data_IF_275767826876
#
_entry.id   IF_275767826876
#
_cell.length_a   1.000
_cell.length_b   1.000
_cell.length_c   1.000
_cell.angle_alpha   90.00
_cell.angle_beta   90.00
_cell.angle_gamma   90.00
#
_symmetry.space_group_name_H-M   'P 1'
#
loop_
_entity.id
_entity.type
_entity.pdbx_description
1 polymer ?
#
# COMPACT_ATOMS: atom_id res chain seq x y z
N UNK A 1 -4.80 8.54 -0.45
CA UNK A 1 -5.84 8.39 0.65
C UNK A 1 -5.48 6.70 0.55
N UNK A 2 -6.80 5.83 1.60
CA UNK A 2 -7.12 4.90 1.70
C UNK A 2 -8.48 4.73 1.68
N UNK A 3 -8.91 3.53 1.24
CA UNK A 3 -10.72 2.51 0.95
C UNK A 3 -10.93 3.02 2.36
N UNK A 4 -10.47 2.60 3.45
CA UNK A 4 -11.39 2.50 4.82
C UNK A 4 -11.49 3.84 5.46
N UNK A 5 -10.86 4.99 4.94
CA UNK A 5 -10.82 6.76 5.22
C UNK A 5 -11.83 7.44 4.31
N UNK A 6 -12.27 6.59 3.57
CA UNK A 6 -13.10 7.06 2.53
C UNK A 6 -15.17 6.28 2.91
N UNK A 7 -15.19 7.10 3.67
CA UNK A 7 -17.21 6.58 4.44
C UNK A 7 -17.97 7.13 3.73
N UNK A 8 -17.71 8.03 3.07
CA UNK A 8 -19.55 8.91 2.16
C UNK A 8 -18.94 9.54 0.76
N UNK A 9 -19.64 9.44 0.00
CA UNK A 9 -19.64 9.54 -1.16
C UNK A 9 -19.24 11.39 -1.32
N UNK A 10 -19.84 12.18 -0.34
CA UNK A 10 -19.57 13.61 -0.84
C UNK A 10 -17.41 13.90 -0.32
N UNK A 11 -17.31 12.60 0.80
CA UNK A 11 -15.67 12.93 0.80
C UNK A 11 -14.90 12.37 -0.23
N UNK A 12 -15.68 11.61 -1.27
CA UNK A 12 -14.89 11.36 -2.40
C UNK A 12 -14.99 12.24 -3.21
N UNK A 13 -16.28 12.77 -3.89
CA UNK A 13 -16.31 14.34 -4.34
C UNK A 13 -15.24 15.24 -3.85
N UNK A 14 -15.28 15.56 -2.76
CA UNK A 14 -14.23 16.78 -2.53
C UNK A 14 -13.00 16.62 -2.56
N UNK A 15 -12.51 14.86 -2.87
CA UNK A 15 -11.09 14.72 -2.96
C UNK A 15 -10.96 14.82 -4.93
N UNK A 16 -11.77 14.42 -5.31
CA UNK A 16 -11.72 14.47 -6.52
C UNK A 16 -11.84 16.15 -6.99
N UNK A 17 -12.61 16.73 -6.37
CA UNK A 17 -12.66 18.31 -7.24
C UNK A 17 -11.52 19.36 -6.95
N UNK A 18 -10.93 18.36 -5.63
CA UNK A 18 -9.48 19.29 -5.27
C UNK A 18 -8.11 18.59 -6.26
N UNK A 19 -8.41 18.23 -7.03
CA UNK A 19 -7.11 17.42 -8.27
C UNK A 19 -7.06 18.17 -9.14
N UNK A 20 -5.54 18.72 -9.81
CA UNK A 20 -5.42 19.23 -10.70
C UNK A 20 -4.77 18.45 -11.93
N UNK A 21 -4.91 19.19 -13.05
CA UNK A 21 -4.55 18.13 -14.53
C UNK A 21 -3.27 17.51 -14.03
N UNK A 22 -3.14 16.11 -14.35
CA UNK A 22 -1.96 15.46 -14.19
C UNK A 22 -1.93 15.24 -12.90
N UNK A 23 -2.66 15.22 -12.01
CA UNK A 23 -2.48 14.77 -10.60
C UNK A 23 -3.11 12.69 -10.60
N UNK A 24 -2.39 12.48 -9.94
CA UNK A 24 -2.50 11.06 -9.52
C UNK A 24 -3.10 11.04 -7.99
N UNK A 25 -4.76 9.85 -8.13
CA UNK A 25 -5.16 9.63 -7.05
C UNK A 25 -4.92 8.26 -6.76
N UNK A 26 -3.94 7.97 -5.58
CA UNK A 26 -3.21 6.96 -4.86
C UNK A 26 -4.39 6.29 -4.07
N UNK A 27 -5.76 5.46 -4.29
CA UNK A 27 -6.15 4.58 -3.10
C UNK A 27 -5.61 3.21 -2.72
N UNK A 28 -5.31 3.34 -1.65
CA UNK A 28 -4.95 1.49 -1.17
C UNK A 28 -6.03 1.19 -0.59
N UNK A 29 -6.18 -0.06 -0.24
CA UNK A 29 -7.29 -1.35 0.35
C UNK A 29 -8.28 -0.52 -0.67
N UNK A 30 -8.35 -0.46 -1.84
CA UNK A 30 -9.57 -0.02 -3.01
C UNK A 30 -10.43 -1.13 -2.49
N UNK A 31 -10.64 -1.71 -2.80
CA UNK A 31 -11.67 -3.15 -2.17
C UNK A 31 -12.39 -2.71 -1.24
N UNK A 32 -12.16 -1.95 -0.16
CA UNK A 32 -13.08 -1.55 1.07
C UNK A 32 -13.48 -0.29 1.07
N UNK A 33 -13.82 0.00 -0.34
CA UNK A 33 -15.04 1.30 -0.39
C UNK A 33 -16.05 1.13 -0.74
N UNK A 34 -17.09 1.19 -0.31
CA UNK A 34 -18.11 1.03 -0.28
C UNK A 34 -18.99 1.37 -1.33
N UNK A 35 -20.67 0.86 -1.51
CA UNK A 35 -20.66 0.74 -3.44
C UNK A 35 -21.23 2.26 -3.91
N UNK A 36 -21.45 3.04 -2.50
CA UNK A 36 -22.03 4.74 -2.37
C UNK A 36 -21.30 5.41 -2.84
N UNK A 37 -19.62 5.37 -2.87
CA UNK A 37 -18.44 5.52 -3.14
C UNK A 37 -17.93 5.48 -4.09
N UNK A 38 -17.62 4.18 -4.66
CA UNK A 38 -17.44 3.60 -5.53
C UNK A 38 -18.25 4.07 -7.01
N UNK A 39 -19.61 4.22 -6.55
CA UNK A 39 -20.45 5.06 -7.82
C UNK A 39 -20.15 6.20 -8.28
N UNK A 40 -19.63 6.99 -7.07
CA UNK A 40 -19.00 8.31 -7.44
C UNK A 40 -17.80 8.46 -8.66
N UNK A 41 -16.98 7.13 -8.81
CA UNK A 41 -15.73 7.10 -8.91
C UNK A 41 -15.95 6.60 -9.89
N UNK A 42 -17.11 5.75 -10.68
CA UNK A 42 -17.05 5.76 -12.23
C UNK A 42 -17.08 6.51 -13.25
N UNK A 43 -18.23 7.65 -12.76
CA UNK A 43 -18.28 8.91 -13.97
C UNK A 43 -17.05 9.56 -13.91
N UNK A 44 -16.23 9.79 -12.67
CA UNK A 44 -14.73 10.21 -12.38
C UNK A 44 -13.94 9.66 -13.44
N UNK A 45 -14.16 8.47 -13.41
CA UNK A 45 -12.64 7.43 -13.99
C UNK A 45 -13.56 7.29 -15.90
N UNK A 46 -14.65 7.35 -15.82
CA UNK A 46 -14.95 7.11 -17.39
C UNK A 46 -14.77 8.31 -18.42
N UNK A 47 -15.53 9.64 -17.43
CA UNK A 47 -15.90 10.91 -18.32
C UNK A 47 -15.19 11.89 -17.59
N UNK A 48 -14.43 12.11 -16.80
CA UNK A 48 -13.75 13.05 -16.13
C UNK A 48 -14.80 13.61 -15.72
N UNK A 49 -16.18 13.79 -14.98
CA UNK A 49 -17.35 14.10 -13.89
C UNK A 49 -17.56 13.82 -12.98
N UNK A 50 -18.24 14.38 -12.21
CA UNK A 50 -18.90 14.20 -11.30
C UNK A 50 -20.26 14.70 -10.82
N UNK A 51 -21.15 13.77 -10.35
CA UNK A 51 -22.46 14.48 -10.52
C UNK A 51 -22.77 14.52 -8.52
N UNK A 52 -23.00 15.72 -8.11
CA UNK A 52 -23.33 16.39 -6.94
C UNK A 52 -24.47 16.77 -6.48
N UNK A 53 -25.33 16.04 -5.07
CA UNK A 53 -27.02 16.57 -5.22
C UNK A 53 -26.44 17.51 -4.11
N UNK A 54 -26.92 18.78 -4.58
CA UNK A 54 -27.91 19.97 -4.00
C UNK A 54 -29.26 20.05 -3.47
N UNK A 55 -29.19 20.36 -2.39
CA UNK A 55 -30.85 20.14 -1.91
C UNK A 55 -31.24 19.02 -0.78
N UNK A 56 -32.39 19.09 -0.35
CA UNK A 56 -33.13 17.91 0.32
C UNK A 56 -33.84 17.78 0.16
N UNK A 57 -34.91 16.39 0.01
CA UNK A 57 -36.09 16.17 -0.79
C UNK A 57 -36.51 16.74 -2.13
N UNK A 58 -37.70 16.77 -2.32
CA UNK A 58 -38.16 17.20 -3.48
C UNK A 58 -37.53 18.44 -4.43
N UNK A 59 -36.96 19.11 -3.99
CA UNK A 59 -36.06 20.46 -4.24
C UNK A 59 -34.50 20.13 -4.56
N UNK A 60 -34.14 18.61 -4.77
CA UNK A 60 -32.63 17.66 -4.55
C UNK A 60 -32.34 18.39 -6.41
N UNK A 61 -31.39 18.64 -6.34
CA UNK A 61 -31.15 18.90 -8.04
C UNK A 61 -29.09 18.33 -7.94
N UNK A 62 -29.53 17.45 -9.05
CA UNK A 62 -27.87 17.03 -9.68
C UNK A 62 -27.52 17.97 -10.22
N UNK A 63 -26.16 18.21 -10.41
CA UNK A 63 -25.47 19.23 -10.60
C UNK A 63 -24.06 18.32 -11.13
N UNK A 64 -23.53 18.62 -12.44
CA UNK A 64 -22.71 17.29 -12.94
C UNK A 64 -21.39 18.52 -13.13
N UNK A 65 -19.97 18.35 -12.32
CA UNK A 65 -18.67 19.38 -12.62
C UNK A 65 -18.05 18.12 -13.12
N UNK A 66 -17.32 19.09 -14.01
CA UNK A 66 -16.16 18.48 -15.14
C UNK A 66 -14.89 18.47 -13.83
N UNK A 67 -14.05 17.52 -14.31
CA UNK A 67 -12.73 16.96 -13.25
C UNK A 67 -11.77 17.46 -13.90
N UNK A 68 -10.71 17.38 -14.23
CA UNK A 68 -9.37 17.74 -14.72
C UNK A 68 -9.09 16.19 -15.34
N UNK A 69 -8.20 16.24 -15.98
CA UNK A 69 -7.80 14.73 -16.02
C UNK A 69 -6.49 14.21 -15.05
N UNK A 70 -6.97 13.23 -14.68
CA UNK A 70 -6.14 12.79 -13.38
C UNK A 70 -5.91 11.13 -13.73
N UNK A 71 -5.17 10.55 -12.80
CA UNK A 71 -4.89 9.24 -13.00
C UNK A 71 -5.57 8.56 -11.39
N UNK A 72 -6.26 7.42 -11.13
CA UNK A 72 -6.25 6.73 -10.50
C UNK A 72 -5.42 5.41 -10.65
N UNK A 73 -5.05 5.07 -9.51
CA UNK A 73 -4.40 3.91 -8.91
C UNK A 73 -4.61 3.55 -7.59
N UNK A 74 -5.40 2.37 -7.90
CA UNK A 74 -6.07 1.31 -6.67
C UNK A 74 -4.35 0.21 -6.23
N UNK A 75 -5.01 0.15 -5.38
CA UNK A 75 -3.98 -1.10 -4.70
C UNK A 75 -4.86 -1.69 -3.69
N UNK A 76 -4.78 -3.26 -3.92
CA UNK A 76 -5.44 -4.29 -3.05
C UNK A 76 -4.81 -5.54 -2.42
N UNK A 77 -5.06 -5.82 -1.94
CA UNK A 77 -4.65 -7.59 -0.77
C UNK A 77 -5.35 -8.08 -1.36
N UNK A 78 -6.58 -8.04 -1.93
CA UNK A 78 -7.81 -8.86 -2.13
C UNK A 78 -8.18 -8.69 -3.49
N UNK A 79 -7.74 -8.85 -4.27
CA UNK A 79 -8.25 -8.76 -5.57
C UNK A 79 -9.38 -9.42 -6.00
N UNK A 80 -9.65 -10.65 -5.58
CA UNK A 80 -11.26 -10.82 -5.70
C UNK A 80 -12.78 -10.29 -4.65
N UNK A 81 -12.44 -9.21 -4.21
CA UNK A 81 -13.05 -8.80 -3.37
C UNK A 81 -13.39 -7.12 -3.83
N UNK A 82 -12.80 -7.05 -5.14
CA UNK A 82 -13.03 -5.81 -6.13
C UNK A 82 -14.35 -5.88 -7.09
N UNK A 83 -15.58 -5.19 -6.62
CA UNK A 83 -16.61 -5.38 -7.60
C UNK A 83 -16.24 -5.21 -9.21
N UNK A 84 -16.95 -5.98 -9.54
CA UNK A 84 -16.59 -6.30 -11.31
C UNK A 84 -16.93 -5.30 -11.54
N UNK A 85 -17.80 -4.29 -11.54
CA UNK A 85 -17.88 -2.89 -12.26
C UNK A 85 -16.98 -1.91 -11.94
N UNK A 86 -16.49 -1.52 -10.76
CA UNK A 86 -14.95 -0.90 -10.56
C UNK A 86 -13.90 -1.49 -11.06
N UNK A 87 -13.49 -3.19 -10.93
CA UNK A 87 -12.33 -3.65 -12.07
C UNK A 87 -12.25 -3.34 -13.11
N UNK A 88 -13.33 -3.43 -14.02
CA UNK A 88 -13.37 -3.43 -15.41
C UNK A 88 -13.52 -2.25 -15.85
N UNK A 89 -13.38 -0.60 -14.72
CA UNK A 89 -12.87 0.41 -15.74
C UNK A 89 -11.08 0.55 -15.43
N UNK A 90 -10.46 -0.12 -14.76
CA UNK A 90 -9.21 -0.40 -14.79
C UNK A 90 -8.58 -0.40 -16.36
N UNK A 91 -8.02 -0.15 -17.20
CA UNK A 91 -7.24 -0.03 -17.89
C UNK A 91 -5.90 -1.14 -17.73
N UNK A 92 -5.70 -1.31 -17.08
CA UNK A 92 -3.97 -1.73 -16.26
C UNK A 92 -4.79 -2.66 -15.34
N UNK A 93 -3.83 -3.95 -15.05
CA UNK A 93 -3.95 -4.58 -13.98
C UNK A 93 -2.77 -5.02 -14.01
N UNK A 94 -2.20 -4.99 -12.99
CA UNK A 94 -0.97 -5.53 -12.24
C UNK A 94 -1.15 -7.02 -11.17
N UNK A 95 -0.20 -7.87 -11.04
CA UNK A 95 -0.22 -8.79 -10.16
C UNK A 95 0.97 -8.89 -9.53
N UNK A 96 1.45 -8.11 -8.32
CA UNK A 96 2.72 -8.20 -7.54
C UNK A 96 2.75 -9.29 -7.24
N UNK A 97 4.34 -10.26 -7.51
CA UNK A 97 4.48 -11.50 -7.18
C UNK A 97 5.79 -11.24 -5.10
N UNK A 98 5.74 -12.02 -4.71
CA UNK A 98 6.52 -11.96 -3.64
C UNK A 98 7.99 -11.50 -4.11
N UNK A 99 8.81 -11.41 -3.30
CA UNK A 99 10.19 -10.85 -3.67
C UNK A 99 11.52 -12.18 -2.73
N UNK A 100 11.92 -12.11 -4.29
CA UNK A 100 12.84 -13.50 -3.70
C UNK A 100 13.67 -12.81 -2.72
N UNK A 101 14.58 -14.29 -2.10
CA UNK A 101 15.51 -14.22 -1.35
C UNK A 101 16.27 -13.25 -1.56
N UNK A 102 16.65 -13.31 -2.74
CA UNK A 102 17.91 -12.33 -3.11
C UNK A 102 18.00 -11.11 -3.37
N UNK A 103 16.55 -10.57 -3.48
CA UNK A 103 15.55 -9.22 -3.89
C UNK A 103 15.43 -8.86 -2.43
N UNK A 104 14.86 -9.32 -1.33
CA UNK A 104 14.96 -9.51 -0.18
C UNK A 104 16.42 -9.01 0.74
N UNK A 105 17.45 -9.80 0.62
CA UNK A 105 18.68 -9.27 0.82
C UNK A 105 19.16 -8.24 0.46
N UNK A 106 19.05 -7.86 -0.86
CA UNK A 106 19.31 -6.14 -1.12
C UNK A 106 18.41 -5.34 -0.44
N UNK A 107 17.34 -5.55 -0.41
CA UNK A 107 16.57 -4.90 0.81
C UNK A 107 17.00 -4.66 2.33
N UNK A 108 16.93 -5.41 2.33
CA UNK A 108 18.05 -5.70 4.09
C UNK A 108 19.08 -4.55 4.03
N UNK A 109 20.25 -5.17 3.09
CA UNK A 109 21.79 -4.70 3.33
C UNK A 109 20.98 -2.87 2.90
N UNK A 110 20.17 -2.77 2.09
CA UNK A 110 20.34 -1.10 1.91
C UNK A 110 19.56 -0.60 3.32
N UNK A 111 18.59 -0.96 3.61
CA UNK A 111 18.24 -0.87 5.16
C UNK A 111 18.90 -0.65 6.06
N UNK A 112 19.80 -1.92 6.11
CA UNK A 112 20.77 -1.56 7.60
C UNK A 112 21.84 -0.76 7.71
N UNK A 113 21.80 -0.17 6.03
CA UNK A 113 23.02 0.92 5.74
C UNK A 113 22.12 2.44 6.08
N UNK A 114 20.91 2.36 5.95
CA UNK A 114 19.88 3.36 6.29
C UNK A 114 20.03 3.69 7.78
N UNK A 115 19.89 2.55 8.70
CA UNK A 115 19.53 2.39 9.84
C UNK A 115 21.03 2.42 10.67
N UNK A 116 21.99 2.49 10.06
CA UNK A 116 23.54 2.03 10.81
C UNK A 116 23.71 1.11 11.39
N UNK A 117 23.18 0.06 11.12
CA UNK A 117 23.08 -1.56 11.32
C UNK A 117 24.43 -2.13 11.17
N UNK A 118 25.08 -2.87 11.42
CA UNK A 118 26.26 -3.77 10.64
C UNK A 118 25.80 -4.67 10.59
N UNK A 119 25.61 -5.44 9.37
CA UNK A 119 24.92 -6.83 9.40
C UNK A 119 26.32 -7.57 8.08
N UNK A 120 26.62 -9.08 8.39
CA UNK A 120 26.89 -9.17 6.98
C UNK A 120 26.24 -9.92 6.22
N UNK A 121 26.40 -10.49 4.80
CA UNK A 121 25.85 -10.92 3.43
C UNK A 121 24.79 -12.14 4.17
N UNK A 122 25.72 -12.53 4.81
CA UNK A 122 25.19 -14.01 5.17
C UNK A 122 23.64 -14.05 6.54
N UNK A 123 23.95 -12.94 7.14
CA UNK A 123 23.08 -12.68 8.08
C UNK A 123 22.10 -12.25 7.57
N UNK A 124 22.09 -10.67 6.53
CA UNK A 124 21.19 -9.94 6.10
C UNK A 124 20.18 -11.33 5.00
N UNK A 125 20.57 -12.70 4.40
CA UNK A 125 20.27 -13.84 3.71
C UNK A 125 19.55 -14.59 4.80
N UNK A 126 19.73 -14.92 6.03
CA UNK A 126 19.00 -15.61 6.75
C UNK A 126 18.16 -14.74 7.09
N UNK A 127 18.05 -13.55 7.59
CA UNK A 127 16.64 -12.54 7.50
C UNK A 127 15.78 -12.47 6.24
N UNK A 128 16.12 -12.39 5.11
CA UNK A 128 15.67 -12.71 3.92
C UNK A 128 14.77 -13.88 3.87
N UNK A 129 15.45 -14.96 3.91
CA UNK A 129 14.80 -16.30 4.07
C UNK A 129 13.35 -16.55 4.82
N UNK A 130 13.83 -15.77 6.08
CA UNK A 130 12.13 -15.53 7.23
C UNK A 130 11.54 -14.86 7.14
N UNK A 131 11.34 -14.03 5.95
CA UNK A 131 10.86 -12.82 5.82
C UNK A 131 9.17 -13.11 4.96
N UNK A 132 9.27 -14.12 4.75
CA UNK A 132 8.17 -14.82 4.01
C UNK A 132 8.16 -13.92 2.42
N UNK A 133 9.39 -13.42 1.65
CA UNK A 133 8.84 -12.83 0.24
C UNK A 133 8.42 -11.06 0.41
N UNK A 134 8.07 -10.76 1.54
CA UNK A 134 7.66 -9.21 2.37
C UNK A 134 8.93 -8.37 2.51
N UNK A 135 9.12 -7.41 1.82
CA UNK A 135 9.69 -6.46 2.38
C UNK A 135 9.10 -5.79 3.94
N UNK A 136 8.14 -5.59 3.84
CA UNK A 136 8.01 -5.23 5.46
C UNK A 136 8.10 -5.99 6.70
N UNK A 137 8.07 -7.36 6.21
CA UNK A 137 8.63 -8.20 7.71
C UNK A 137 10.05 -8.09 7.49
N UNK A 138 10.17 -8.42 6.64
CA UNK A 138 12.05 -7.97 6.58
C UNK A 138 12.53 -6.96 7.31
N UNK A 139 11.94 -5.99 6.98
CA UNK A 139 13.00 -4.61 7.60
C UNK A 139 11.93 -4.53 9.54
N UNK A 140 10.77 -5.42 9.08
CA UNK A 140 10.41 -5.29 11.08
C UNK A 140 11.11 -6.59 11.75
N UNK A 141 11.83 -7.49 11.32
CA UNK A 141 12.60 -8.79 11.84
C UNK A 141 14.00 -7.76 11.83
N UNK A 142 14.43 -7.19 11.00
CA UNK A 142 16.20 -6.58 10.60
C UNK A 142 16.28 -5.23 12.03
N UNK A 143 15.03 -4.67 11.92
CA UNK A 143 14.92 -3.81 13.67
C UNK A 143 15.08 -4.64 14.91
N UNK A 144 14.22 -5.65 15.04
CA UNK A 144 14.58 -6.85 16.31
C UNK A 144 15.59 -7.48 16.07
N UNK A 145 16.19 -7.74 15.24
CA UNK A 145 17.76 -8.63 15.44
C UNK A 145 18.91 -7.32 15.84
N UNK A 146 18.32 -6.14 15.16
CA UNK A 146 19.38 -5.24 15.32
C UNK A 146 19.73 -5.10 17.25
N UNK A 147 18.04 -4.97 17.59
CA UNK A 147 17.49 -4.45 19.45
C UNK A 147 18.40 -5.86 19.83
N UNK A 148 18.29 -7.09 19.20
CA UNK A 148 19.00 -8.21 20.39
C UNK A 148 20.69 -8.16 19.78
N UNK A 149 20.55 -8.10 18.48
CA UNK A 149 22.79 -8.02 18.61
C UNK A 149 22.79 -6.63 19.24
N UNK A 150 22.65 -5.85 19.49
CA UNK A 150 23.28 -4.89 20.26
C UNK A 150 22.97 -4.90 22.12
N UNK A 151 22.18 -5.80 22.33
CA UNK A 151 21.99 -6.04 24.01
C UNK A 151 22.90 -7.53 23.61
N UNK A 152 23.25 -8.32 22.94
CA UNK A 152 23.68 -9.73 23.62
C UNK A 152 25.24 -9.78 22.97
N UNK A 153 25.53 -8.81 21.64
CA UNK A 153 26.30 -9.31 20.65
C UNK A 153 27.11 -8.13 20.08
N UNK A 154 28.16 -7.83 20.39
CA UNK A 154 28.92 -6.19 19.98
C UNK A 154 27.73 -5.71 18.62
N UNK A 155 26.31 -5.34 18.78
CA UNK A 155 26.00 -4.56 17.64
C UNK A 155 26.05 -5.36 16.02
N UNK A 156 26.92 -6.52 15.95
CA UNK A 156 27.40 -7.23 14.38
C UNK A 156 26.18 -8.28 13.97
N UNK A 157 25.45 -8.15 12.75
CA UNK A 157 24.34 -9.15 12.43
C UNK A 157 25.10 -10.01 11.77
N UNK A 158 26.03 -10.79 11.95
CA UNK A 158 26.39 -12.13 11.94
C UNK A 158 25.31 -13.55 11.53
N UNK A 159 25.65 -14.38 10.54
CA UNK A 159 24.73 -15.39 10.45
C UNK A 159 24.17 -15.97 11.37
N UNK A 160 24.99 -16.28 12.60
CA UNK A 160 25.25 -17.22 13.83
C UNK A 160 24.02 -16.18 14.50
N UNK A 161 24.29 -15.09 14.98
CA UNK A 161 23.42 -14.32 15.53
C UNK A 161 22.01 -14.04 15.11
N UNK A 162 21.76 -14.29 13.33
CA UNK A 162 20.76 -13.82 13.16
C UNK A 162 20.00 -15.20 13.28
N UNK A 163 20.64 -16.54 13.06
CA UNK A 163 19.56 -17.23 13.42
C UNK A 163 19.44 -17.68 14.85
N UNK A 164 20.06 -17.51 15.87
CA UNK A 164 19.99 -17.46 17.52
C UNK A 164 18.73 -16.63 17.91
N UNK A 165 18.33 -15.41 17.17
CA UNK A 165 17.41 -14.02 17.46
C UNK A 165 16.38 -14.88 16.36
N UNK A 166 16.41 -14.87 15.39
CA UNK A 166 15.15 -15.73 15.23
C UNK A 166 14.46 -16.99 15.53
N UNK A 167 15.27 -17.31 15.79
CA UNK A 167 14.53 -18.72 16.71
C UNK A 167 13.87 -18.24 17.83
N UNK A 168 14.47 -17.02 18.81
CA UNK A 168 14.32 -16.98 20.04
C UNK A 168 12.55 -15.86 19.62
N UNK A 169 13.12 -15.27 18.74
CA UNK A 169 11.36 -14.46 18.05
C UNK A 169 10.67 -15.65 17.72
N UNK A 170 10.50 -16.42 17.44
CA UNK A 170 9.69 -17.81 16.58
C UNK A 170 9.06 -17.44 15.44
N UNK A 171 10.24 -16.99 14.79
CA UNK A 171 10.42 -16.40 13.17
C UNK A 171 10.69 -17.72 11.99
#
# INVERSE_FOLDING_TARGET
TSGPAIEKPGEMAAILNGLQEGDILFVDEIHRLNRQVEEVLYPAMEDFVIDIMIGKGASARSIRLDLPHFTLVGATTRAGLLSAPLRDRFGVIHRLEFYTVEELTTIIMHSARVLNVEIELNGARELARRSRGTPRLANRILKRVRDFAEVKYEGVITEEVAKVALDIMDV
#
